data_IF_537108866122
#
_entry.id   IF_537108866122
#
_cell.length_a   1.000
_cell.length_b   1.000
_cell.length_c   1.000
_cell.angle_alpha   90.00
_cell.angle_beta   90.00
_cell.angle_gamma   90.00
#
_symmetry.space_group_name_H-M   'P 1'
#
loop_
_entity.id
_entity.type
_entity.pdbx_description
1 polymer ?
#
# COMPACT_ATOMS: atom_id res chain seq x y z
N UNK A 1 6.54 -2.70 0.01
CA UNK A 1 6.97 -3.14 -1.28
C UNK A 1 8.34 -4.21 -1.62
N UNK A 2 8.91 -4.33 -0.18
CA UNK A 2 10.39 -5.23 -0.39
C UNK A 2 10.02 -6.75 -0.97
N UNK A 3 8.45 -6.83 0.01
CA UNK A 3 8.17 -8.09 -0.68
C UNK A 3 7.63 -8.54 -2.05
N UNK A 4 6.58 -7.36 -2.07
CA UNK A 4 6.32 -7.42 -4.04
C UNK A 4 7.82 -7.43 -4.57
N UNK A 5 8.44 -6.63 -4.60
CA UNK A 5 10.24 -6.22 -5.47
C UNK A 5 10.61 -8.03 -5.45
N UNK A 6 10.65 -8.57 -4.05
CA UNK A 6 11.45 -10.11 -3.85
C UNK A 6 10.48 -11.24 -4.88
N UNK A 7 9.22 -10.94 -5.02
CA UNK A 7 8.17 -12.06 -5.63
C UNK A 7 7.97 -11.14 -7.23
N UNK A 8 8.07 -10.45 -7.50
CA UNK A 8 7.77 -10.05 -9.17
C UNK A 8 8.34 -8.89 -9.56
N UNK A 9 9.80 -8.18 -8.88
CA UNK A 9 11.13 -7.37 -9.58
C UNK A 9 11.67 -8.19 -10.36
N UNK A 10 12.30 -7.42 -11.16
CA UNK A 10 13.04 -7.53 -12.24
C UNK A 10 14.44 -7.08 -12.35
N UNK A 11 15.66 -6.88 -12.56
CA UNK A 11 16.58 -6.52 -12.90
C UNK A 11 16.80 -4.79 -13.26
N UNK A 12 15.58 -5.10 -14.70
CA UNK A 12 15.70 -3.79 -15.04
C UNK A 12 14.05 -2.21 -14.43
N UNK A 13 13.95 -3.52 -13.22
CA UNK A 13 13.16 -2.38 -12.51
C UNK A 13 13.49 -1.15 -12.08
N UNK A 14 13.29 0.23 -11.92
CA UNK A 14 11.41 0.05 -12.19
C UNK A 14 10.72 0.40 -13.93
N UNK A 15 11.44 0.36 -14.56
CA UNK A 15 11.03 0.29 -15.85
C UNK A 15 10.13 -0.45 -16.29
N UNK A 16 10.63 -2.02 -15.70
CA UNK A 16 10.08 -3.60 -16.35
C UNK A 16 9.04 -3.37 -15.40
N UNK A 17 7.77 -4.06 -15.43
CA UNK A 17 7.21 -4.85 -14.31
C UNK A 17 6.71 -4.05 -13.09
N UNK A 18 7.27 -2.61 -13.43
CA UNK A 18 6.51 -1.60 -12.48
C UNK A 18 4.50 -1.99 -11.86
N UNK A 19 3.84 -2.17 -12.73
CA UNK A 19 2.95 -2.49 -12.65
C UNK A 19 2.51 -3.51 -11.97
N UNK A 20 3.06 -4.75 -11.92
CA UNK A 20 2.39 -5.96 -11.10
C UNK A 20 3.25 -5.89 -9.99
N UNK A 21 4.36 -5.08 -9.58
CA UNK A 21 5.21 -4.67 -7.81
C UNK A 21 4.22 -4.01 -7.34
N UNK A 22 3.63 -3.20 -8.36
CA UNK A 22 2.80 -1.77 -7.41
C UNK A 22 1.36 -2.54 -7.04
N UNK A 23 0.95 -3.94 -7.63
CA UNK A 23 -0.39 -4.32 -7.55
C UNK A 23 -0.06 -5.28 -6.73
N UNK A 24 0.85 -5.71 -6.36
CA UNK A 24 1.67 -6.97 -5.41
C UNK A 24 1.78 -5.87 -3.90
N UNK A 25 2.23 -4.99 -4.33
CA UNK A 25 2.12 -3.86 -2.72
C UNK A 25 1.13 -3.55 -2.17
N UNK A 26 0.13 -3.06 -3.22
CA UNK A 26 -1.02 -2.89 -2.74
C UNK A 26 -2.12 -4.05 -2.45
N UNK A 27 -1.79 -5.00 -2.49
CA UNK A 27 -2.85 -6.14 -2.16
C UNK A 27 -1.81 -6.88 -0.91
N UNK A 28 -0.77 -6.68 -0.54
CA UNK A 28 -0.17 -7.31 0.60
C UNK A 28 -0.46 -6.32 1.96
N UNK A 29 0.05 -4.65 1.28
CA UNK A 29 -0.64 -3.82 2.12
C UNK A 29 -1.94 -3.75 2.74
N UNK A 30 -2.84 -3.90 1.66
CA UNK A 30 -4.12 -3.90 2.32
C UNK A 30 -4.17 -5.03 3.09
N UNK A 31 -3.95 -6.41 2.77
CA UNK A 31 -4.36 -7.51 3.42
C UNK A 31 -3.75 -7.76 4.72
N UNK A 32 -2.47 -7.06 4.88
CA UNK A 32 -1.94 -6.64 6.21
C UNK A 32 -2.62 -5.84 6.86
N UNK A 33 -3.24 -4.53 6.84
CA UNK A 33 -3.56 -3.66 7.29
C UNK A 33 -5.13 -4.35 7.50
N UNK A 34 -5.58 -5.23 6.81
CA UNK A 34 -7.29 -5.63 7.53
C UNK A 34 -6.81 -6.47 8.49
N UNK A 35 -5.66 -7.36 8.71
CA UNK A 35 -5.03 -8.60 9.67
C UNK A 35 -4.98 -7.57 10.46
N UNK A 36 -3.83 -6.64 10.44
CA UNK A 36 -3.44 -6.21 11.85
C UNK A 36 -4.48 -5.18 12.14
N UNK A 37 -4.89 -4.28 12.02
CA UNK A 37 -6.25 -4.23 12.55
C UNK A 37 -7.36 -4.70 13.28
N UNK A 38 -7.97 -5.86 12.77
CA UNK A 38 -8.66 -7.09 13.61
C UNK A 38 -7.85 -7.80 14.81
N UNK A 39 -6.39 -7.81 14.34
CA UNK A 39 -5.78 -8.28 15.45
C UNK A 39 -5.83 -7.20 16.40
N UNK A 40 -5.65 -6.45 16.48
CA UNK A 40 -4.98 -5.13 17.46
C UNK A 40 -6.35 -4.90 18.46
N UNK A 41 -7.70 -4.75 17.39
CA UNK A 41 -8.71 -3.69 18.02
C UNK A 41 -9.62 -5.15 18.48
N UNK A 42 -10.12 -5.70 17.71
CA UNK A 42 -10.76 -7.40 18.04
C UNK A 42 -10.01 -8.31 19.16
N UNK A 43 -9.20 -8.51 19.05
CA UNK A 43 -8.46 -9.63 19.54
C UNK A 43 -8.12 -9.35 20.95
N UNK A 44 -6.95 -8.04 20.26
CA UNK A 44 -6.36 -7.59 21.30
C UNK A 44 -6.63 -6.30 22.33
N UNK A 45 -7.64 -6.00 21.86
CA UNK A 45 -8.24 -4.67 22.41
C UNK A 45 -7.16 -3.37 22.66
N UNK A 46 -6.33 -3.38 22.50
CA UNK A 46 -5.03 -2.77 22.67
C UNK A 46 -4.94 -1.45 21.97
N UNK A 47 -6.32 -0.71 21.04
CA UNK A 47 -6.26 0.49 21.13
C UNK A 47 -7.67 0.16 20.26
N UNK A 48 -8.59 1.11 20.01
CA UNK A 48 -9.74 1.66 19.38
C UNK A 48 -9.90 2.81 19.06
N UNK A 49 -10.67 2.63 17.48
CA UNK A 49 -10.89 3.86 16.58
C UNK A 49 -11.66 5.05 17.81
N UNK A 50 -11.59 6.16 17.49
CA UNK A 50 -12.63 7.70 17.77
C UNK A 50 -14.05 7.47 16.69
N UNK A 51 -14.77 7.99 17.62
CA UNK A 51 -16.42 7.80 17.07
C UNK A 51 -16.13 8.60 15.99
N UNK A 52 -15.60 9.78 15.54
CA UNK A 52 -15.76 10.11 14.17
C UNK A 52 -14.81 9.77 13.17
N UNK A 53 -13.99 8.29 13.39
CA UNK A 53 -13.59 7.70 12.36
C UNK A 53 -14.47 6.64 11.34
N UNK A 54 -14.64 7.06 9.87
CA UNK A 54 -14.72 6.27 9.19
C UNK A 54 -14.38 5.12 8.78
N UNK A 55 -14.99 3.79 8.99
CA UNK A 55 -14.99 2.80 9.04
C UNK A 55 -15.11 2.01 7.80
N UNK A 56 -15.06 0.69 7.08
CA UNK A 56 -15.60 -0.10 6.25
C UNK A 56 -16.31 -1.02 6.65
N UNK A 57 -17.28 -0.98 6.20
CA UNK A 57 -18.61 -1.63 7.23
C UNK A 57 -18.49 -2.92 6.86
N UNK A 58 -17.63 -3.65 5.87
CA UNK A 58 -17.61 -4.87 5.38
C UNK A 58 -16.62 -5.52 6.30
N UNK A 59 -15.41 -4.77 6.66
CA UNK A 59 -14.09 -5.07 6.87
C UNK A 59 -13.75 -4.93 8.11
N UNK A 60 -14.46 -3.89 9.02
CA UNK A 60 -14.27 -3.34 10.69
C UNK A 60 -13.04 -2.59 10.27
N UNK A 61 -11.96 -2.67 9.21
CA UNK A 61 -11.26 -1.74 9.05
C UNK A 61 -10.71 0.33 8.94
N UNK A 62 -10.18 0.68 9.35
CA UNK A 62 -10.04 2.34 8.71
C UNK A 62 -10.00 2.81 8.03
N UNK A 63 -10.76 3.38 7.22
CA UNK A 63 -10.66 3.86 6.14
C UNK A 63 -9.66 4.56 5.10
N UNK A 64 -8.79 5.23 6.41
CA UNK A 64 -7.74 5.92 6.25
C UNK A 64 -6.55 5.33 5.57
N UNK A 65 -6.06 4.13 6.68
CA UNK A 65 -5.18 3.36 6.30
C UNK A 65 -5.33 2.46 4.63
N UNK A 66 -6.72 2.03 4.72
CA UNK A 66 -7.24 2.05 3.23
C UNK A 66 -6.92 2.78 2.31
N UNK A 67 -7.27 4.11 2.40
CA UNK A 67 -6.61 4.97 1.64
C UNK A 67 -5.20 4.92 1.48
N UNK A 68 -4.47 5.19 2.49
CA UNK A 68 -3.13 4.90 2.12
C UNK A 68 -2.73 3.98 1.25
N UNK A 69 -2.96 2.66 1.88
CA UNK A 69 -2.48 1.98 0.67
C UNK A 69 -2.76 1.70 -0.44
N UNK A 70 -3.46 2.42 -0.96
CA UNK A 70 -4.67 2.46 -2.38
C UNK A 70 -4.24 3.63 -3.13
N UNK A 71 -3.22 4.88 -2.50
CA UNK A 71 -3.31 5.73 -3.08
C UNK A 71 -1.53 5.87 -2.98
N UNK A 72 -0.84 5.88 -2.06
CA UNK A 72 0.08 6.31 -1.88
C UNK A 72 1.49 5.44 -2.68
N UNK A 73 1.24 4.35 -2.92
CA UNK A 73 2.13 3.84 -3.56
C UNK A 73 2.05 3.81 -5.18
N UNK A 74 0.70 3.96 -5.59
CA UNK A 74 1.11 4.70 -6.69
C UNK A 74 1.23 6.07 -7.10
N UNK A 75 1.22 6.86 -6.22
CA UNK A 75 1.27 8.40 -6.09
C UNK A 75 3.05 8.23 -6.58
N UNK A 76 3.05 7.46 -5.62
CA UNK A 76 4.84 7.50 -5.50
C UNK A 76 5.46 6.87 -6.41
N UNK A 77 4.88 5.64 -7.09
CA UNK A 77 5.53 5.16 -8.23
C UNK A 77 5.44 5.71 -9.37
N UNK A 78 4.40 6.84 -9.53
CA UNK A 78 4.37 8.05 -10.28
C UNK A 78 5.07 8.89 -10.49
N UNK A 79 5.32 9.62 -9.23
CA UNK A 79 5.78 10.43 -8.89
C UNK A 79 7.74 10.18 -9.38
N UNK A 80 8.35 9.03 -8.84
CA UNK A 80 9.42 8.35 -9.33
C UNK A 80 9.80 8.28 -10.73
N UNK A 81 8.82 7.72 -11.59
CA UNK A 81 8.64 7.48 -13.15
C UNK A 81 9.07 9.06 -13.67
N UNK A 82 8.45 9.89 -13.37
CA UNK A 82 8.75 11.28 -13.49
C UNK A 82 10.09 11.31 -13.64
N UNK A 83 10.14 11.70 -12.37
CA UNK A 83 11.60 11.92 -12.07
C UNK A 83 12.99 11.05 -12.10
N UNK A 84 12.72 10.33 -13.21
CA UNK A 84 13.71 9.86 -13.86
C UNK A 84 13.75 9.50 -14.83
N UNK A 85 12.35 10.14 -15.73
CA UNK A 85 12.08 10.35 -16.87
C UNK A 85 13.02 12.00 -17.02
N UNK A 86 13.02 12.66 -16.26
CA UNK A 86 13.13 14.15 -16.18
C UNK A 86 14.54 14.26 -16.19
N UNK A 87 14.91 13.29 -15.55
CA UNK A 87 16.73 13.23 -14.87
C UNK A 87 17.46 12.68 -16.34
N UNK A 88 16.77 11.83 -17.21
CA UNK A 88 17.39 11.33 -18.70
C UNK A 88 17.30 12.12 -19.89
N UNK A 89 16.38 13.02 -19.62
CA UNK A 89 16.33 14.66 -20.42
C UNK A 89 17.74 15.45 -20.12
N UNK A 90 18.03 15.41 -19.34
CA UNK A 90 19.08 16.14 -18.86
C UNK A 90 20.80 16.25 -19.48
#
# INVERSE_FOLDING_TARGET
MSWALVLAGTPQWPDHAHGRVLALTVVIGLGYTVYSEWLNVEVRGSWAYADAMPRLPMLGTGLAPVLQWALLPPLAMIAARRALGARAAR
#
